data_IF_107025788538
#
_entry.id   IF_107025788538
#
_cell.length_a   1.000
_cell.length_b   1.000
_cell.length_c   1.000
_cell.angle_alpha   90.00
_cell.angle_beta   90.00
_cell.angle_gamma   90.00
#
_symmetry.space_group_name_H-M   'P 1'
#
loop_
_entity.id
_entity.type
_entity.pdbx_description
1 polymer ?
#
# COMPACT_ATOMS: atom_id res chain seq x y z
N UNK A 1 28.69 -17.34 24.24
CA UNK A 1 28.56 -17.39 25.33
C UNK A 1 26.79 -17.43 25.88
N UNK A 2 26.96 -18.72 26.13
CA UNK A 2 25.30 -18.50 26.43
C UNK A 2 24.65 -18.88 26.99
N UNK A 3 23.55 -18.48 27.27
CA UNK A 3 22.62 -18.15 28.33
C UNK A 3 20.89 -18.97 27.74
N UNK A 4 20.81 -20.03 28.43
CA UNK A 4 19.50 -20.68 28.05
C UNK A 4 18.71 -20.57 29.26
N UNK A 5 17.18 -19.79 28.86
CA UNK A 5 16.57 -19.51 29.74
C UNK A 5 15.57 -20.39 29.85
N UNK A 6 14.78 -21.32 30.81
CA UNK A 6 14.09 -22.36 31.09
C UNK A 6 12.99 -21.42 31.60
N UNK A 7 11.66 -22.10 30.73
CA UNK A 7 10.23 -21.72 31.56
C UNK A 7 9.80 -22.66 31.97
N UNK A 8 9.30 -22.38 33.12
CA UNK A 8 9.22 -23.90 33.97
C UNK A 8 7.09 -23.64 33.63
N UNK A 9 6.75 -24.79 33.45
CA UNK A 9 5.37 -25.26 33.67
C UNK A 9 5.02 -25.72 34.90
N UNK A 10 3.74 -24.90 35.31
CA UNK A 10 2.89 -25.49 36.49
C UNK A 10 1.59 -25.79 36.62
N UNK A 11 1.28 -27.15 36.49
CA UNK A 11 -0.09 -27.39 36.39
C UNK A 11 -0.36 -27.40 37.96
N UNK A 12 -2.00 -26.95 37.95
CA UNK A 12 -2.30 -27.21 38.86
C UNK A 12 -3.90 -27.22 39.10
N UNK A 13 -3.85 -28.33 38.70
CA UNK A 13 -5.82 -28.61 38.91
C UNK A 13 -6.47 -28.32 40.27
N UNK A 14 -8.14 -28.15 40.50
CA UNK A 14 -8.90 -28.80 41.03
C UNK A 14 -10.29 -28.62 40.93
N UNK A 15 -10.82 -29.65 40.73
CA UNK A 15 -12.56 -29.87 40.92
C UNK A 15 -12.93 -29.17 41.74
N UNK A 16 -14.49 -29.04 41.93
CA UNK A 16 -15.72 -28.85 42.16
C UNK A 16 -17.04 -28.87 41.67
N UNK A 17 -17.78 -29.71 42.05
CA UNK A 17 -19.35 -30.47 41.38
C UNK A 17 -20.15 -29.02 42.06
N UNK A 18 -21.03 -28.79 41.61
CA UNK A 18 -22.02 -29.33 42.62
C UNK A 18 -23.86 -29.36 41.21
N UNK A 19 -24.49 -30.02 41.44
CA UNK A 19 -25.55 -30.49 41.11
C UNK A 19 -26.46 -30.36 41.66
N UNK A 20 -27.70 -29.42 40.85
CA UNK A 20 -29.31 -29.73 41.26
C UNK A 20 -30.47 -29.65 40.72
N UNK A 21 -30.74 -30.84 40.79
CA UNK A 21 -31.88 -31.61 40.04
C UNK A 21 -33.40 -30.08 40.81
N UNK A 22 -34.35 -30.01 39.96
CA UNK A 22 -35.53 -29.99 41.12
C UNK A 22 -36.75 -29.92 39.42
N UNK A 23 -37.46 -31.02 40.02
CA UNK A 23 -38.22 -32.04 39.36
C UNK A 23 -40.18 -31.57 39.40
N UNK A 24 -40.63 -31.69 38.06
CA UNK A 24 -41.81 -31.96 37.95
C UNK A 24 -43.07 -31.05 38.61
N UNK A 25 -44.21 -30.75 38.07
CA UNK A 25 -45.78 -30.98 38.55
C UNK A 25 -46.15 -31.64 37.11
N UNK A 26 -46.99 -32.82 37.17
CA UNK A 26 -48.32 -32.83 36.63
C UNK A 26 -49.08 -32.06 37.07
N UNK A 27 -50.81 -31.75 35.96
CA UNK A 27 -51.74 -31.78 36.46
C UNK A 27 -52.17 -31.91 34.99
N UNK A 28 -53.18 -33.26 35.21
CA UNK A 28 -54.07 -33.75 34.55
C UNK A 28 -55.71 -32.79 34.71
N UNK A 29 -56.60 -32.58 33.67
CA UNK A 29 -57.62 -32.45 34.11
C UNK A 29 -58.49 -32.58 33.03
N UNK A 30 -59.24 -33.55 33.02
CA UNK A 30 -60.17 -34.48 31.54
C UNK A 30 -61.83 -33.31 31.73
N UNK A 31 -62.26 -32.95 30.97
CA UNK A 31 -63.22 -32.47 30.74
C UNK A 31 -63.80 -32.29 29.28
N UNK A 32 -65.06 -33.96 29.14
CA UNK A 32 -66.11 -33.61 28.30
C UNK A 32 -66.06 -33.12 27.04
N UNK A 33 -66.54 -34.39 25.78
CA UNK A 33 -66.89 -34.39 24.68
C UNK A 33 -68.23 -33.55 24.34
N UNK A 34 -68.46 -32.93 23.77
CA UNK A 34 -69.73 -32.29 23.01
C UNK A 34 -69.20 -32.56 21.28
N UNK A 35 -69.99 -33.31 20.87
CA UNK A 35 -69.79 -33.49 19.46
C UNK A 35 -70.88 -32.62 18.79
N UNK A 36 -69.98 -31.71 18.37
CA UNK A 36 -70.38 -30.63 17.18
C UNK A 36 -70.57 -30.91 15.81
N UNK A 37 -71.16 -31.58 15.18
CA UNK A 37 -70.70 -31.62 13.30
C UNK A 37 -71.12 -30.56 13.21
N UNK A 38 -69.80 -30.06 12.82
CA UNK A 38 -69.28 -28.92 11.48
C UNK A 38 -68.72 -28.74 10.58
N UNK A 39 -69.84 -29.08 9.62
CA UNK A 39 -69.15 -28.76 7.53
C UNK A 39 -67.95 -28.57 7.86
N UNK A 40 -67.07 -29.78 7.13
CA UNK A 40 -65.47 -29.75 6.54
C UNK A 40 -65.55 -28.55 5.30
N UNK A 41 -65.27 -27.36 5.64
CA UNK A 41 -64.91 -26.58 4.51
C UNK A 41 -63.56 -27.20 4.29
N UNK A 42 -62.98 -27.52 3.52
CA UNK A 42 -61.52 -27.55 3.48
C UNK A 42 -60.51 -26.89 3.21
N UNK A 43 -60.27 -26.54 4.08
CA UNK A 43 -59.39 -25.19 4.56
C UNK A 43 -58.27 -25.83 3.77
N UNK A 44 -57.50 -25.02 2.81
CA UNK A 44 -56.13 -25.43 2.21
C UNK A 44 -55.28 -25.82 3.31
N UNK A 45 -54.69 -26.80 3.35
CA UNK A 45 -53.06 -27.36 3.63
C UNK A 45 -52.81 -25.86 4.06
N UNK A 46 -51.79 -25.36 5.26
CA UNK A 46 -51.09 -24.19 5.88
C UNK A 46 -50.28 -24.07 4.66
N UNK A 47 -50.04 -23.28 4.09
CA UNK A 47 -48.87 -22.66 3.33
C UNK A 47 -47.61 -23.36 3.65
N UNK A 48 -46.44 -24.21 3.32
CA UNK A 48 -45.12 -24.45 3.95
C UNK A 48 -44.69 -23.40 3.81
N UNK A 49 -43.75 -23.00 5.26
CA UNK A 49 -42.98 -21.43 5.31
C UNK A 49 -41.71 -21.68 4.68
N UNK A 50 -41.04 -20.77 4.59
CA UNK A 50 -39.26 -20.96 3.99
C UNK A 50 -38.82 -21.49 5.70
N UNK A 51 -37.96 -21.99 6.06
CA UNK A 51 -37.43 -21.88 7.17
C UNK A 51 -35.91 -21.50 6.60
N UNK A 52 -35.09 -21.98 5.54
CA UNK A 52 -33.58 -21.79 5.69
C UNK A 52 -33.78 -21.54 4.03
N UNK A 53 -32.60 -20.74 3.75
CA UNK A 53 -31.85 -20.49 2.29
C UNK A 53 -30.60 -20.16 2.10
N UNK A 54 -30.10 -20.85 1.51
CA UNK A 54 -28.77 -21.05 0.81
C UNK A 54 -28.35 -20.53 -0.63
N UNK A 55 -27.41 -19.98 -0.99
CA UNK A 55 -26.64 -20.19 -1.79
C UNK A 55 -25.66 -21.21 -2.44
N UNK A 56 -25.68 -21.63 -3.92
CA UNK A 56 -24.49 -22.52 -4.18
C UNK A 56 -23.60 -22.24 -4.42
N UNK A 57 -23.57 -21.16 -4.65
CA UNK A 57 -22.08 -20.64 -4.37
C UNK A 57 -21.84 -19.19 -3.51
N UNK A 58 -21.08 -19.74 -2.28
CA UNK A 58 -20.69 -18.92 -0.93
C UNK A 58 -19.50 -17.53 -1.99
N UNK A 59 -18.81 -17.59 -2.80
CA UNK A 59 -18.35 -16.76 -3.15
C UNK A 59 -18.36 -16.70 -4.87
N UNK A 60 -18.05 -15.14 -5.36
CA UNK A 60 -18.37 -15.11 -7.06
C UNK A 60 -17.03 -14.19 -7.64
N UNK A 61 -16.70 -14.29 -9.07
CA UNK A 61 -15.45 -12.96 -9.27
C UNK A 61 -16.24 -12.55 -10.58
N UNK A 62 -16.64 -11.52 -10.74
CA UNK A 62 -16.72 -11.11 -12.00
C UNK A 62 -15.93 -9.69 -12.01
N UNK A 63 -15.81 -9.13 -13.73
CA UNK A 63 -15.24 -8.35 -14.45
C UNK A 63 -16.39 -7.43 -14.20
N UNK A 64 -15.86 -5.68 -13.81
CA UNK A 64 -16.37 -4.71 -14.60
C UNK A 64 -17.32 -4.88 -15.35
N UNK A 65 -19.06 -4.56 -15.22
CA UNK A 65 -19.73 -4.79 -16.47
C UNK A 65 -20.45 -5.91 -16.41
N UNK A 66 -20.02 -7.03 -16.10
CA UNK A 66 -20.67 -8.23 -16.00
C UNK A 66 -22.09 -8.32 -14.83
N UNK A 67 -22.59 -9.44 -15.17
CA UNK A 67 -24.09 -9.33 -14.41
C UNK A 67 -23.78 -11.06 -13.67
N UNK A 68 -24.56 -11.20 -12.40
CA UNK A 68 -24.22 -12.45 -11.73
C UNK A 68 -25.73 -12.74 -11.06
N UNK A 69 -26.34 -13.86 -11.74
CA UNK A 69 -27.66 -14.01 -10.50
C UNK A 69 -27.36 -15.58 -10.14
N UNK A 70 -28.20 -15.81 -8.46
CA UNK A 70 -27.38 -16.25 -7.86
C UNK A 70 -28.05 -17.36 -7.46
N UNK A 71 -27.97 -18.56 -7.74
CA UNK A 71 -28.65 -19.75 -7.52
C UNK A 71 -29.07 -20.37 -6.22
N UNK A 72 -30.45 -19.72 -5.65
CA UNK A 72 -30.70 -20.14 -3.88
C UNK A 72 -31.70 -21.30 -4.14
N UNK A 73 -31.09 -21.99 -2.96
CA UNK A 73 -32.09 -22.95 -2.50
C UNK A 73 -32.63 -22.86 -1.48
N UNK A 74 -33.89 -23.18 -1.60
CA UNK A 74 -34.54 -22.83 -0.48
C UNK A 74 -35.54 -24.07 0.25
N UNK A 75 -35.01 -24.33 1.78
CA UNK A 75 -35.77 -25.23 2.67
C UNK A 75 -37.30 -24.87 3.70
N UNK A 76 -38.31 -26.10 3.14
CA UNK A 76 -38.20 -27.09 2.57
C UNK A 76 -38.61 -26.69 1.16
N UNK A 77 -38.18 -27.33 0.49
CA UNK A 77 -38.34 -27.73 -1.04
C UNK A 77 -39.85 -27.37 -2.00
N UNK A 78 -40.50 -28.24 -1.26
CA UNK A 78 -42.20 -27.37 -1.07
C UNK A 78 -42.89 -26.22 -0.62
N UNK A 79 -42.03 -25.47 0.04
CA UNK A 79 -42.32 -23.61 0.06
C UNK A 79 -42.86 -23.17 -0.90
N UNK A 80 -44.10 -22.62 -0.75
CA UNK A 80 -44.86 -22.11 -1.84
C UNK A 80 -44.95 -20.05 -0.96
N UNK A 81 -45.12 -19.34 -1.94
CA UNK A 81 -45.41 -17.95 -1.73
C UNK A 81 -44.48 -17.31 -1.04
N UNK A 82 -43.30 -17.23 -1.44
CA UNK A 82 -41.74 -16.33 -0.58
C UNK A 82 -41.79 -15.34 -1.70
N UNK A 83 -41.11 -14.68 -1.55
CA UNK A 83 -40.21 -13.64 -1.85
C UNK A 83 -38.69 -13.69 -1.80
N UNK A 84 -37.77 -13.43 -2.65
CA UNK A 84 -36.44 -13.15 -2.15
C UNK A 84 -36.26 -11.68 -2.74
N UNK A 85 -35.13 -11.18 -1.89
CA UNK A 85 -34.81 -9.74 -2.22
C UNK A 85 -33.26 -9.71 -1.87
N UNK A 86 -32.17 -9.43 -2.96
CA UNK A 86 -30.98 -9.23 -2.68
C UNK A 86 -30.45 -7.65 -2.19
N UNK A 87 -29.65 -7.08 -1.52
CA UNK A 87 -28.89 -6.18 -0.69
C UNK A 87 -27.40 -6.35 -1.02
N UNK A 88 -26.99 -5.08 -1.16
CA UNK A 88 -25.22 -5.32 -1.44
C UNK A 88 -24.40 -4.17 0.49
N UNK A 89 -23.99 -4.77 0.63
CA UNK A 89 -23.47 -3.94 1.04
C UNK A 89 -22.54 -2.40 0.68
N UNK A 90 -21.60 -2.83 -0.41
CA UNK A 90 -21.19 -1.77 -1.45
C UNK A 90 -21.91 -1.61 -2.81
N UNK A 91 -22.86 -0.79 -3.13
CA UNK A 91 -23.22 -0.29 -4.09
C UNK A 91 -22.54 0.15 -5.16
N UNK A 92 -21.45 0.59 -4.47
CA UNK A 92 -20.42 0.93 -5.29
C UNK A 92 -19.80 0.59 -6.34
N UNK A 93 -19.69 -0.82 -5.75
CA UNK A 93 -18.96 -2.16 -6.48
C UNK A 93 -19.94 -3.02 -6.63
N UNK A 94 -20.67 -3.65 -6.42
CA UNK A 94 -21.38 -4.69 -6.82
C UNK A 94 -22.49 -4.02 -6.51
N UNK A 95 -23.78 -4.02 -7.62
CA UNK A 95 -25.39 -3.65 -7.13
C UNK A 95 -26.20 -4.29 -6.92
N UNK A 96 -27.32 -4.55 -6.39
CA UNK A 96 -28.42 -5.46 -6.82
C UNK A 96 -29.31 -5.15 -7.52
N UNK A 97 -29.68 -5.71 -8.28
CA UNK A 97 -30.88 -5.28 -9.20
C UNK A 97 -31.72 -6.64 -9.30
N UNK A 98 -32.90 -6.50 -8.98
CA UNK A 98 -34.08 -7.85 -8.93
C UNK A 98 -33.04 -8.86 -8.30
N UNK A 99 -32.51 -9.91 -8.81
CA UNK A 99 -32.85 -11.24 -8.05
C UNK A 99 -31.38 -11.38 -9.27
N UNK A 100 -30.36 -10.42 -9.64
CA UNK A 100 -28.97 -10.05 -10.33
C UNK A 100 -28.36 -9.41 -9.63
N UNK A 101 -26.87 -9.40 -9.33
CA UNK A 101 -25.96 -8.50 -9.06
C UNK A 101 -24.90 -7.98 -10.48
N UNK A 102 -25.07 -6.74 -10.36
CA UNK A 102 -24.25 -5.68 -11.30
C UNK A 102 -22.66 -5.59 -10.82
N UNK A 103 -21.70 -6.21 -11.27
CA UNK A 103 -20.72 -5.29 -11.21
C UNK A 103 -20.33 -3.72 -11.50
N UNK A 104 -20.03 -2.94 -10.84
CA UNK A 104 -20.04 -1.84 -11.06
C UNK A 104 -18.60 -0.72 -11.41
N UNK A 105 -17.91 -1.53 -10.22
CA UNK A 105 -16.22 -0.83 -10.07
C UNK A 105 -15.22 -1.84 -9.46
N UNK A 106 -14.23 -2.09 -9.35
CA UNK A 106 -12.81 -2.96 -8.79
C UNK A 106 -13.01 -3.01 -7.70
N UNK A 107 -13.28 -4.02 -6.28
CA UNK A 107 -13.33 -3.96 -5.17
C UNK A 107 -14.42 -5.80 -4.37
N UNK A 108 -14.69 -5.51 -3.31
CA UNK A 108 -15.35 -6.23 -3.07
C UNK A 108 -16.60 -6.05 -2.37
N UNK A 109 -17.44 -6.55 -2.47
CA UNK A 109 -18.97 -6.57 -1.71
C UNK A 109 -19.81 -7.96 -1.18
N UNK A 110 -20.46 -7.94 -0.31
CA UNK A 110 -20.90 -8.72 0.80
C UNK A 110 -22.71 -8.75 0.18
N UNK A 111 -23.38 -9.65 -0.49
CA UNK A 111 -24.38 -9.78 -1.34
C UNK A 111 -25.14 -10.46 -0.02
N UNK A 112 -26.36 -10.19 0.26
CA UNK A 112 -26.81 -10.76 1.66
C UNK A 112 -28.76 -11.31 0.54
N UNK A 113 -28.69 -12.31 0.31
CA UNK A 113 -30.39 -12.70 0.37
C UNK A 113 -31.15 -13.31 1.18
N UNK A 114 -32.23 -12.21 0.84
CA UNK A 114 -33.39 -12.25 1.90
C UNK A 114 -34.44 -12.62 1.59
N UNK A 115 -35.06 -13.82 2.51
CA UNK A 115 -36.37 -14.19 2.14
C UNK A 115 -37.66 -13.38 2.99
N UNK A 116 -38.11 -12.14 2.42
CA UNK A 116 -39.02 -10.94 2.79
C UNK A 116 -40.24 -11.74 4.16
N UNK A 117 -40.79 -12.97 4.33
CA UNK A 117 -42.23 -13.20 4.55
C UNK A 117 -41.20 -13.97 6.16
N UNK A 118 -40.74 -14.94 5.64
CA UNK A 118 -39.79 -15.48 6.68
C UNK A 118 -38.92 -14.75 8.25
N UNK A 119 -37.61 -13.92 7.13
CA UNK A 119 -36.83 -13.25 7.62
C UNK A 119 -35.45 -14.37 7.29
N UNK A 120 -35.62 -15.46 6.77
CA UNK A 120 -34.48 -16.30 6.63
C UNK A 120 -33.68 -15.87 5.29
N UNK A 121 -32.16 -15.20 6.00
CA UNK A 121 -31.61 -14.79 4.93
C UNK A 121 -29.67 -15.69 5.00
N UNK A 122 -29.38 -15.22 3.80
CA UNK A 122 -27.51 -15.92 3.55
C UNK A 122 -26.83 -15.21 2.63
N UNK A 123 -25.40 -14.68 2.43
CA UNK A 123 -24.69 -14.24 2.24
C UNK A 123 -23.90 -14.87 1.07
N UNK A 124 -23.34 -13.88 0.51
CA UNK A 124 -22.43 -14.38 -0.35
C UNK A 124 -21.19 -13.11 -1.31
N UNK A 125 -19.71 -13.57 -1.04
CA UNK A 125 -19.06 -12.46 -1.23
C UNK A 125 -18.72 -12.15 -3.05
N UNK A 126 -19.05 -11.07 -3.01
CA UNK A 126 -18.22 -10.74 -4.78
C UNK A 126 -17.14 -10.34 -4.68
N UNK A 127 -16.46 -10.82 -5.31
CA UNK A 127 -15.71 -9.60 -5.88
C UNK A 127 -15.28 -8.90 -7.43
N UNK A 128 -15.44 -8.03 -6.94
CA UNK A 128 -14.97 -7.68 -9.10
C UNK A 128 -13.60 -7.55 -9.63
N UNK A 129 -13.26 -7.26 -10.37
CA UNK A 129 -12.16 -7.02 -10.95
C UNK A 129 -11.82 -6.26 -11.92
N UNK A 130 -10.89 -5.25 -12.26
CA UNK A 130 -11.04 -4.53 -13.11
C UNK A 130 -10.92 -5.10 -14.58
N UNK A 131 -11.34 -4.62 -15.80
CA UNK A 131 -11.42 -5.30 -17.36
C UNK A 131 -9.82 -5.34 -17.59
N UNK A 132 -9.98 -7.08 -17.92
CA UNK A 132 -8.11 -7.50 -18.75
C UNK A 132 -8.07 -8.59 -17.52
N UNK A 133 -8.26 -8.64 -16.33
CA UNK A 133 -7.57 -9.24 -15.27
C UNK A 133 -8.02 -11.05 -15.55
N UNK A 134 -7.01 -11.75 -15.17
CA UNK A 134 -7.65 -13.13 -15.24
C UNK A 134 -8.65 -13.20 -13.43
N UNK A 135 -10.14 -14.14 -14.15
CA UNK A 135 -10.44 -14.26 -13.27
C UNK A 135 -10.58 -15.41 -12.62
N UNK A 136 -9.51 -16.70 -12.44
CA UNK A 136 -8.84 -17.23 -11.95
C UNK A 136 -7.61 -16.91 -11.41
N UNK A 137 -7.85 -16.86 -10.15
CA UNK A 137 -7.21 -16.24 -9.22
C UNK A 137 -5.32 -17.30 -9.35
N UNK A 138 -4.69 -16.54 -8.94
CA UNK A 138 -3.34 -17.77 -8.25
C UNK A 138 -3.79 -17.51 -7.07
N UNK A 139 -3.63 -18.77 -6.10
CA UNK A 139 -3.67 -19.09 -4.95
C UNK A 139 -2.01 -19.05 -4.32
N UNK A 140 -1.88 -17.87 -3.77
CA UNK A 140 -0.44 -17.61 -2.70
C UNK A 140 -0.49 -18.62 -1.29
N UNK A 141 0.28 -19.07 -1.37
CA UNK A 141 0.88 -20.60 -0.47
C UNK A 141 1.57 -20.04 1.03
N UNK A 142 2.23 -19.00 1.22
CA UNK A 142 2.96 -18.61 1.78
C UNK A 142 2.83 -16.67 1.78
N UNK A 143 3.26 -15.87 3.22
CA UNK A 143 3.27 -14.94 3.04
C UNK A 143 4.27 -14.49 4.14
N UNK A 144 4.97 -13.29 4.10
CA UNK A 144 5.63 -12.74 4.83
C UNK A 144 5.91 -11.30 4.81
N UNK A 145 6.48 -10.32 5.98
CA UNK A 145 6.90 -9.18 5.34
C UNK A 145 7.47 -8.35 6.29
N UNK A 146 7.81 -6.94 5.59
CA UNK A 146 9.07 -6.28 6.61
C UNK A 146 8.41 -5.02 6.80
N UNK A 147 7.93 -4.29 8.15
CA UNK A 147 7.53 -3.18 8.67
C UNK A 147 8.93 -2.16 8.34
N UNK A 148 8.55 -0.80 8.30
CA UNK A 148 9.60 -0.26 8.30
C UNK A 148 9.37 1.31 8.95
N UNK A 149 8.15 1.71 9.30
CA UNK A 149 6.97 2.89 10.02
C UNK A 149 7.22 3.80 8.70
N UNK A 150 7.77 4.50 9.48
CA UNK A 150 7.47 6.01 8.47
C UNK A 150 9.13 6.43 7.48
N UNK A 151 9.40 5.23 6.75
CA UNK A 151 10.74 5.14 6.08
C UNK A 151 10.54 6.40 4.71
N UNK A 152 9.79 6.95 4.46
CA UNK A 152 10.12 7.49 3.69
C UNK A 152 9.99 9.31 3.93
N UNK A 153 9.23 9.39 5.24
CA UNK A 153 9.22 10.32 5.55
C UNK A 153 7.83 11.37 5.15
N UNK A 154 6.91 10.68 4.45
CA UNK A 154 5.86 11.01 3.87
C UNK A 154 4.63 11.30 5.32
N UNK A 155 4.84 11.42 6.15
CA UNK A 155 3.75 10.73 7.12
C UNK A 155 2.54 9.32 7.03
N UNK A 156 2.95 8.51 6.52
CA UNK A 156 2.59 6.71 6.54
C UNK A 156 3.38 6.03 6.68
N UNK A 157 3.41 4.79 7.35
CA UNK A 157 3.82 3.76 7.50
C UNK A 157 4.08 2.60 6.32
N UNK A 158 5.55 2.38 5.66
CA UNK A 158 6.26 1.42 4.80
C UNK A 158 5.86 0.12 4.80
N UNK A 159 5.36 -0.88 4.32
CA UNK A 159 5.51 -2.23 4.23
C UNK A 159 5.74 -2.97 3.43
N UNK A 160 6.74 -3.56 3.42
CA UNK A 160 6.89 -4.72 2.49
C UNK A 160 6.48 -6.12 3.05
N UNK A 161 4.80 -6.12 2.23
CA UNK A 161 4.26 -7.37 2.24
C UNK A 161 4.82 -8.06 0.51
N UNK A 162 5.23 -9.58 1.17
CA UNK A 162 5.59 -10.68 0.39
C UNK A 162 4.29 -12.10 0.30
N UNK A 163 4.67 -12.58 -1.02
CA UNK A 163 3.47 -13.68 -1.08
C UNK A 163 4.30 -14.66 -2.07
N UNK A 164 4.15 -15.53 -1.89
CA UNK A 164 4.64 -17.19 -2.21
C UNK A 164 3.72 -18.22 -3.24
N UNK A 165 3.52 -18.68 -4.02
CA UNK A 165 3.44 -20.13 -4.15
C UNK A 165 4.55 -21.05 -4.89
N UNK A 166 3.81 -22.20 -5.39
CA UNK A 166 4.58 -23.44 -5.80
C UNK A 166 6.26 -23.91 -4.75
N UNK A 167 7.18 -23.80 -5.64
CA UNK A 167 8.56 -23.36 -5.23
C UNK A 167 9.50 -22.34 -4.79
N UNK A 168 8.59 -21.11 -5.05
CA UNK A 168 9.02 -20.12 -5.15
C UNK A 168 9.30 -20.00 -3.54
N UNK A 169 10.60 -19.27 -3.12
CA UNK A 169 10.79 -18.79 -1.85
C UNK A 169 11.61 -17.42 -2.39
N UNK A 170 11.09 -16.48 -1.20
CA UNK A 170 12.28 -14.90 -0.99
C UNK A 170 13.33 -15.59 0.03
N UNK A 171 14.43 -15.25 -0.51
CA UNK A 171 15.85 -15.62 0.01
C UNK A 171 16.97 -14.39 -0.22
N UNK A 172 17.11 -13.83 1.16
CA UNK A 172 17.84 -12.49 1.31
C UNK A 172 16.99 -11.72 0.47
N UNK A 173 17.81 -10.97 -0.44
CA UNK A 173 17.34 -9.87 -1.54
C UNK A 173 16.14 -10.23 -2.75
N UNK A 174 16.29 -11.81 -3.21
CA UNK A 174 15.36 -11.98 -4.37
C UNK A 174 14.78 -13.26 -4.04
N UNK A 175 14.08 -13.52 -4.91
CA UNK A 175 13.29 -14.66 -4.96
C UNK A 175 13.56 -15.73 -6.33
N UNK A 176 13.29 -16.86 -5.82
CA UNK A 176 14.12 -17.84 -6.31
C UNK A 176 13.36 -19.59 -6.06
N UNK A 177 13.55 -20.07 -7.27
CA UNK A 177 12.51 -21.57 -7.38
C UNK A 177 11.42 -21.23 -8.30
N UNK A 178 10.81 -22.90 -8.07
CA UNK A 178 9.49 -22.67 -9.80
C UNK A 178 8.13 -22.29 -8.78
N UNK A 179 7.60 -21.24 -9.70
CA UNK A 179 6.39 -20.69 -8.83
C UNK A 179 6.60 -18.85 -9.44
N UNK A 180 5.25 -18.49 -8.30
CA UNK A 180 5.34 -16.98 -8.15
C UNK A 180 5.17 -16.31 -7.09
N UNK A 181 6.22 -15.17 -7.03
CA UNK A 181 6.44 -14.48 -6.05
C UNK A 181 5.77 -12.86 -6.51
N UNK A 182 5.22 -12.18 -5.17
CA UNK A 182 5.03 -11.20 -5.42
C UNK A 182 5.75 -10.17 -4.00
N UNK A 183 6.21 -9.15 -4.47
CA UNK A 183 6.66 -8.40 -3.41
C UNK A 183 6.03 -6.99 -3.77
N UNK A 184 5.54 -6.75 -2.67
CA UNK A 184 4.54 -5.34 -2.69
C UNK A 184 4.95 -4.31 -1.44
N UNK A 185 5.46 -3.17 -1.78
CA UNK A 185 5.38 -2.10 -1.07
C UNK A 185 4.38 -1.09 -0.91
N UNK A 186 3.70 -1.49 0.26
CA UNK A 186 2.47 -0.60 1.00
C UNK A 186 3.14 0.82 1.19
N UNK A 187 2.25 1.77 1.33
CA UNK A 187 2.21 3.22 2.13
C UNK A 187 0.79 3.11 3.05
N UNK A 188 0.82 2.43 3.88
CA UNK A 188 -0.21 2.88 4.70
C UNK A 188 -1.18 3.72 5.71
N UNK A 189 -1.16 4.20 6.53
CA UNK A 189 -1.89 5.06 7.32
C UNK A 189 -0.76 5.09 9.03
N UNK A 190 -0.14 5.79 9.38
CA UNK A 190 0.80 5.87 9.68
C UNK A 190 -0.13 5.46 11.45
N UNK A 191 0.52 4.41 12.02
CA UNK A 191 -0.57 4.18 13.61
C UNK A 191 0.75 3.64 14.46
N UNK A 192 1.67 3.38 13.90
CA UNK A 192 2.70 2.92 14.59
C UNK A 192 2.55 1.47 15.07
N UNK A 193 1.76 0.62 15.03
CA UNK A 193 1.45 -0.74 15.05
C UNK A 193 2.31 -1.62 13.87
N UNK A 194 2.65 -2.69 14.67
CA UNK A 194 3.64 -3.40 13.55
C UNK A 194 2.98 -4.66 12.94
N UNK A 195 1.65 -4.16 12.14
CA UNK A 195 0.44 -4.75 11.68
C UNK A 195 0.28 -4.64 9.97
N UNK A 196 0.44 -5.36 9.25
CA UNK A 196 -0.62 -5.31 8.01
C UNK A 196 -1.93 -4.68 7.63
N UNK A 197 -2.16 -3.15 7.41
CA UNK A 197 -3.17 -2.28 7.91
C UNK A 197 -4.38 -2.59 6.54
N UNK A 198 -5.11 -3.09 6.86
CA UNK A 198 -6.55 -2.91 6.08
C UNK A 198 -7.00 -2.20 5.56
N UNK A 199 -6.84 -2.52 4.15
CA UNK A 199 -7.40 -1.52 3.37
C UNK A 199 -7.45 -1.86 1.80
N UNK A 200 -7.38 -0.71 0.95
CA UNK A 200 -7.34 -1.16 -0.52
C UNK A 200 -6.51 -0.24 -0.97
N UNK A 201 -5.31 -0.50 -1.44
CA UNK A 201 -4.00 0.00 -1.95
C UNK A 201 -4.26 0.25 -3.48
N UNK A 202 -4.09 1.49 -4.14
CA UNK A 202 -3.88 2.04 -4.99
C UNK A 202 -3.03 2.31 -5.79
N UNK A 203 -1.79 2.51 -6.98
CA UNK A 203 -0.91 2.60 -7.35
C UNK A 203 -0.54 3.88 -7.11
N UNK A 204 0.45 4.51 -6.35
CA UNK A 204 1.35 5.90 -6.20
C UNK A 204 1.23 6.87 -6.97
N UNK A 205 0.32 7.48 -7.22
CA UNK A 205 -0.10 8.51 -8.67
C UNK A 205 0.99 9.29 -9.14
N UNK A 206 2.01 9.31 -7.74
CA UNK A 206 2.98 10.89 -8.53
C UNK A 206 4.38 10.76 -7.18
N UNK A 207 4.48 9.62 -6.68
CA UNK A 207 5.79 9.38 -6.07
C UNK A 207 5.51 9.85 -4.25
N UNK A 208 4.60 10.02 -3.92
CA UNK A 208 4.25 10.52 -2.64
C UNK A 208 3.94 9.87 -1.58
N UNK A 209 3.87 8.59 -1.52
CA UNK A 209 3.61 8.12 -0.87
C UNK A 209 2.93 7.75 0.36
N UNK A 210 1.33 8.58 -0.40
CA UNK A 210 0.04 8.98 0.66
C UNK A 210 -0.82 7.02 1.32
N UNK A 211 -1.43 7.45 2.17
CA UNK A 211 -2.06 6.85 2.37
C UNK A 211 -2.80 5.93 1.75
N UNK A 212 -2.92 4.49 1.80
CA UNK A 212 -3.17 3.19 1.01
C UNK A 212 -3.24 3.20 -0.38
N UNK A 213 -1.54 3.88 -0.58
CA UNK A 213 -1.52 3.82 -2.08
C UNK A 213 -0.01 2.33 -2.02
N UNK A 214 0.10 1.71 -3.21
CA UNK A 214 1.64 1.32 -3.41
C UNK A 214 2.72 1.59 -4.35
N UNK A 215 3.72 1.33 -3.90
CA UNK A 215 4.74 1.77 -4.90
C UNK A 215 5.12 1.37 -5.79
N UNK A 216 4.78 2.10 -7.04
CA UNK A 216 5.09 1.18 -8.45
C UNK A 216 6.45 0.73 -9.09
N UNK A 217 6.63 -0.65 -9.08
CA UNK A 217 7.65 -0.94 -8.98
C UNK A 217 8.68 -0.62 -10.54
N UNK A 218 9.99 -0.03 -10.43
CA UNK A 218 11.05 0.16 -11.45
C UNK A 218 12.32 -0.49 -11.05
N UNK A 219 12.19 -0.98 -12.23
CA UNK A 219 14.04 -1.91 -12.45
C UNK A 219 14.99 -0.71 -12.38
N UNK A 220 16.38 -0.30 -11.62
CA UNK A 220 17.13 0.44 -11.61
C UNK A 220 18.83 -0.34 -12.07
N UNK A 221 18.41 -2.07 -12.89
CA UNK A 221 19.64 -1.91 -13.18
C UNK A 221 20.17 -2.67 -12.04
N UNK A 222 21.66 -2.13 -12.35
CA UNK A 222 22.98 -3.07 -10.76
C UNK A 222 22.27 -2.41 -9.58
N UNK A 223 21.60 -1.59 -9.50
CA UNK A 223 20.96 -0.48 -7.83
C UNK A 223 19.98 -1.43 -7.39
N UNK A 224 19.44 -2.72 -8.56
CA UNK A 224 18.11 -3.34 -8.06
C UNK A 224 17.15 -2.53 -8.09
N UNK A 225 15.92 -3.88 -7.70
CA UNK A 225 14.39 -3.37 -8.30
C UNK A 225 14.13 -2.32 -6.93
N UNK A 226 13.02 -1.14 -7.14
CA UNK A 226 12.30 -1.13 -6.17
C UNK A 226 10.67 -1.39 -6.34
N UNK A 227 9.96 -0.92 -5.38
CA UNK A 227 8.46 -1.19 -5.78
C UNK A 227 8.12 -2.51 -5.90
N UNK A 228 6.76 -1.82 -6.01
CA UNK A 228 5.36 -3.76 -6.08
C UNK A 228 6.32 -4.13 -7.20
N UNK A 229 6.50 -5.29 -7.42
CA UNK A 229 7.21 -6.47 -8.46
C UNK A 229 6.76 -8.08 -8.50
N UNK A 230 6.44 -8.13 -9.34
CA UNK A 230 6.30 -9.88 -9.75
C UNK A 230 7.33 -10.75 -9.86
N UNK A 231 7.63 -12.31 -9.15
CA UNK A 231 8.06 -12.73 -9.91
C UNK A 231 7.61 -14.01 -10.43
N UNK A 232 8.10 -14.63 -11.73
CA UNK A 232 7.04 -15.15 -12.32
C UNK A 232 8.38 -16.03 -13.10
N UNK A 233 9.26 -17.18 -12.69
CA UNK A 233 9.55 -18.17 -13.24
C UNK A 233 9.06 -18.74 -14.31
N UNK A 234 8.11 -18.33 -15.01
CA UNK A 234 7.59 -18.91 -16.42
C UNK A 234 8.17 -17.72 -17.36
N UNK A 235 8.41 -16.55 -16.82
CA UNK A 235 8.72 -16.11 -18.58
C UNK A 235 10.18 -15.71 -18.09
N UNK A 236 10.81 -15.02 -19.43
CA UNK A 236 11.70 -14.47 -19.31
C UNK A 236 12.59 -13.42 -18.33
N UNK A 237 13.56 -13.56 -18.24
CA UNK A 237 14.43 -12.28 -16.74
C UNK A 237 13.68 -12.65 -15.37
N UNK A 238 12.52 -13.15 -15.60
CA UNK A 238 11.67 -13.72 -14.04
C UNK A 238 11.32 -12.84 -13.41
N UNK A 239 11.42 -11.09 -13.26
CA UNK A 239 11.00 -9.91 -12.78
C UNK A 239 9.88 -9.25 -13.76
N UNK A 240 8.78 -8.89 -12.98
CA UNK A 240 8.12 -7.89 -14.09
C UNK A 240 7.36 -6.71 -13.29
N UNK A 241 7.91 -5.27 -13.37
CA UNK A 241 7.53 -4.28 -12.62
C UNK A 241 6.43 -4.10 -12.74
N UNK A 242 5.23 -4.17 -11.30
CA UNK A 242 4.13 -3.20 -11.57
C UNK A 242 3.64 -1.67 -11.82
N UNK A 243 3.04 -1.43 -12.54
CA UNK A 243 2.72 -0.23 -13.38
C UNK A 243 1.02 -0.21 -12.69
N UNK A 244 0.37 -0.86 -12.66
CA UNK A 244 -1.37 -0.59 -12.26
C UNK A 244 -1.81 -1.48 -11.74
N UNK A 245 -2.90 -1.57 -10.89
CA UNK A 245 -4.02 -2.56 -10.58
C UNK A 245 -4.13 -1.86 -9.16
N UNK A 246 -4.82 -2.92 -8.18
CA UNK A 246 -4.92 -3.30 -6.90
C UNK A 246 -4.53 -3.75 -5.78
N UNK A 247 -4.73 -3.90 -4.50
CA UNK A 247 -4.79 -5.09 -3.51
C UNK A 247 -5.36 -4.61 -2.70
N UNK A 248 -5.99 -5.01 -2.18
CA UNK A 248 -6.96 -5.12 -1.30
C UNK A 248 -7.01 -6.25 -0.12
N UNK A 249 -6.49 -5.65 1.37
CA UNK A 249 -6.30 -6.53 2.68
C UNK A 249 -7.29 -6.22 3.59
N UNK A 250 -8.38 -7.48 3.59
CA UNK A 250 -9.02 -7.61 4.39
C UNK A 250 -8.66 -8.83 5.65
N UNK A 251 -9.68 -9.62 6.68
CA UNK A 251 -9.56 -10.22 7.80
C UNK A 251 -10.67 -11.12 8.35
N UNK A 252 -10.80 -11.87 7.83
CA UNK A 252 -11.70 -12.67 8.26
C UNK A 252 -11.57 -13.97 9.27
N UNK A 253 -11.87 -14.15 10.33
CA UNK A 253 -11.43 -15.30 11.46
C UNK A 253 -10.30 -15.36 12.32
N UNK A 254 -9.68 -14.07 12.05
CA UNK A 254 -8.24 -13.91 12.70
C UNK A 254 -7.01 -14.18 11.68
N UNK A 255 -7.61 -14.62 10.51
CA UNK A 255 -6.38 -14.97 9.14
C UNK A 255 -6.45 -13.35 8.63
N UNK A 256 -5.77 -13.18 7.51
CA UNK A 256 -5.30 -11.92 6.66
C UNK A 256 -6.16 -12.52 5.09
N UNK A 257 -7.13 -11.75 4.87
CA UNK A 257 -7.41 -12.31 3.23
C UNK A 257 -6.50 -11.00 2.29
N UNK A 258 -5.49 -11.44 1.10
CA UNK A 258 -5.59 -10.61 0.27
C UNK A 258 -5.81 -11.06 -0.85
N UNK A 259 -6.37 -9.85 -2.05
CA UNK A 259 -6.65 -10.00 -3.39
C UNK A 259 -5.82 -8.97 -3.86
N UNK A 260 -5.07 -9.35 -4.87
CA UNK A 260 -3.71 -8.42 -5.28
C UNK A 260 -4.34 -8.33 -6.81
N UNK A 261 -4.74 -7.50 -7.93
CA UNK A 261 -4.90 -7.58 -9.16
C UNK A 261 -3.69 -6.54 -9.73
N UNK A 262 -2.54 -6.88 -10.18
CA UNK A 262 -1.67 -6.36 -10.69
C UNK A 262 -0.94 -6.58 -12.07
N UNK A 263 -1.15 -5.12 -12.69
CA UNK A 263 -0.76 -5.19 -13.56
C UNK A 263 0.95 -4.72 -14.51
N UNK A 264 1.51 -5.53 -15.50
CA UNK A 264 2.88 -4.75 -15.74
C UNK A 264 2.61 -4.61 -17.00
N UNK A 265 3.91 -4.48 -17.83
CA UNK A 265 3.64 -3.89 -19.08
C UNK A 265 2.97 -4.84 -20.12
N UNK A 266 3.54 -6.15 -19.80
CA UNK A 266 2.74 -7.35 -20.79
C UNK A 266 1.88 -8.13 -19.89
N UNK A 267 1.32 -8.48 -18.78
CA UNK A 267 0.95 -9.50 -18.45
C UNK A 267 -0.04 -8.51 -17.04
N UNK A 268 -1.07 -9.50 -16.86
CA UNK A 268 -1.98 -8.65 -15.65
C UNK A 268 -2.46 -10.62 -14.97
N UNK A 269 -2.28 -10.27 -13.60
CA UNK A 269 -2.26 -11.53 -12.50
C UNK A 269 -3.41 -10.81 -11.59
N UNK A 270 -3.86 -12.06 -11.12
CA UNK A 270 -4.72 -12.11 -10.14
C UNK A 270 -4.34 -12.78 -8.96
N UNK A 271 -3.79 -12.28 -7.94
CA UNK A 271 -3.15 -13.38 -6.56
C UNK A 271 -4.33 -13.40 -5.72
N UNK A 272 -4.40 -14.32 -4.70
CA UNK A 272 -5.19 -14.42 -3.49
C UNK A 272 -4.16 -14.83 -2.75
N UNK A 273 -4.93 -14.51 -1.66
CA UNK A 273 -3.62 -15.23 -0.29
C UNK A 273 -5.02 -15.19 1.18
N UNK A 274 -5.02 -16.51 1.46
CA UNK A 274 -5.60 -16.33 3.09
C UNK A 274 -4.71 -17.20 4.25
N UNK A 275 -4.65 -16.46 5.22
CA UNK A 275 -3.95 -17.21 6.67
C UNK A 275 -2.77 -15.80 7.24
N UNK A 276 -2.24 -16.58 7.85
CA UNK A 276 -1.30 -15.29 8.88
C UNK A 276 0.05 -14.42 8.04
N UNK A 277 -0.19 -13.37 8.32
CA UNK A 277 1.00 -12.58 7.73
C UNK A 277 2.03 -12.06 8.23
N UNK A 278 3.16 -12.52 8.98
CA UNK A 278 3.94 -12.15 9.99
C UNK A 278 4.73 -10.83 9.59
N UNK A 279 5.15 -9.78 10.02
CA UNK A 279 5.65 -9.23 9.48
C UNK A 279 6.95 -9.04 10.46
N UNK A 280 8.40 -8.65 10.04
CA UNK A 280 9.25 -8.38 11.25
C UNK A 280 9.74 -6.93 11.03
N UNK A 281 9.80 -6.49 11.98
CA UNK A 281 10.40 -4.84 12.79
C UNK A 281 11.81 -4.80 12.22
N UNK A 282 11.77 -3.66 10.99
CA UNK A 282 12.66 -3.11 10.69
C UNK A 282 13.11 -1.52 10.94
N UNK A 283 11.75 -1.21 11.42
CA UNK A 283 11.98 0.09 11.67
C UNK A 283 12.68 0.79 12.77
N UNK A 284 12.95 2.10 12.61
CA UNK A 284 13.79 2.46 13.08
C UNK A 284 13.83 3.75 14.31
N UNK A 285 14.39 3.72 15.35
CA UNK A 285 13.59 5.31 15.99
C UNK A 285 14.34 6.34 15.84
N UNK A 286 13.37 6.76 14.47
CA UNK A 286 13.70 8.25 13.89
C UNK A 286 13.80 9.47 14.69
N UNK A 287 12.71 9.19 15.59
CA UNK A 287 12.43 10.24 16.64
C UNK A 287 14.17 10.95 17.48
N UNK A 288 14.76 9.65 17.53
CA UNK A 288 16.18 9.78 18.13
C UNK A 288 17.41 10.11 17.58
N UNK A 289 17.17 10.83 15.99
CA UNK A 289 17.88 11.08 14.93
C UNK A 289 18.26 12.16 15.59
N UNK A 290 19.47 12.85 15.29
CA UNK A 290 20.18 14.17 15.07
C UNK A 290 19.24 15.13 14.15
N UNK A 291 18.55 16.33 14.71
CA UNK A 291 17.76 17.29 13.63
C UNK A 291 18.86 18.16 13.95
N UNK A 292 19.72 18.82 12.48
CA UNK A 292 20.35 19.83 12.11
C UNK A 292 19.06 20.90 11.37
N UNK A 293 19.20 22.12 12.57
CA UNK A 293 18.12 23.12 11.95
C UNK A 293 19.00 23.96 11.30
N UNK A 294 18.60 23.87 9.62
CA UNK A 294 19.46 25.21 8.79
C UNK A 294 18.44 26.52 8.12
N UNK A 295 18.07 26.91 9.40
CA UNK A 295 17.49 28.53 9.49
C UNK A 295 17.74 29.55 9.55
N UNK A 296 19.07 29.64 9.03
CA UNK A 296 20.19 31.12 8.48
C UNK A 296 20.16 30.97 7.37
N UNK A 297 19.94 30.04 6.10
CA UNK A 297 20.24 29.90 4.76
C UNK A 297 19.81 31.72 4.12
N UNK A 298 20.44 32.08 3.60
CA UNK A 298 20.11 33.68 3.53
C UNK A 298 20.71 33.99 1.90
N UNK A 299 21.50 33.26 1.24
CA UNK A 299 21.97 33.47 0.22
C UNK A 299 21.96 32.11 -1.13
N UNK A 300 22.09 32.48 -2.19
CA UNK A 300 22.03 31.10 -2.77
C UNK A 300 22.03 31.44 -4.16
N UNK A 301 22.79 30.38 -5.09
CA UNK A 301 22.47 29.88 -7.08
C UNK A 301 21.62 29.17 -7.12
N UNK A 302 21.29 29.39 -8.46
CA UNK A 302 20.34 28.12 -9.28
C UNK A 302 21.21 28.00 -10.60
N UNK A 303 22.19 26.82 -10.66
CA UNK A 303 22.83 26.79 -11.37
C UNK A 303 22.25 25.44 -12.42
N UNK A 304 22.08 25.81 -13.82
CA UNK A 304 21.42 25.38 -15.22
C UNK A 304 22.64 24.36 -15.77
N UNK A 305 22.36 23.25 -15.71
CA UNK A 305 23.55 22.22 -16.62
C UNK A 305 22.86 22.03 -17.79
N UNK A 306 21.44 22.04 -18.16
CA UNK A 306 21.16 20.55 -19.46
C UNK A 306 21.10 19.26 -18.75
N UNK A 307 21.67 18.19 -19.15
CA UNK A 307 21.96 17.24 -19.18
C UNK A 307 23.75 16.82 -19.06
N UNK A 308 24.67 17.42 -18.58
CA UNK A 308 25.88 17.64 -18.25
C UNK A 308 26.01 17.11 -17.48
N UNK A 309 26.16 17.14 -15.72
CA UNK A 309 26.04 16.31 -14.81
C UNK A 309 26.16 14.46 -14.87
N UNK A 310 24.90 14.06 -15.16
CA UNK A 310 24.82 12.98 -15.30
C UNK A 310 24.42 12.53 -16.59
N UNK A 311 24.82 13.26 -17.36
CA UNK A 311 25.12 12.67 -19.21
C UNK A 311 23.56 13.13 -19.63
N UNK A 312 23.48 12.03 -20.64
CA UNK A 312 22.12 12.28 -22.02
C UNK A 312 22.01 11.23 -22.58
N UNK A 313 22.40 10.08 -21.22
CA UNK A 313 21.66 8.62 -21.37
C UNK A 313 20.22 7.94 -21.10
N UNK A 314 19.78 9.23 -20.59
CA UNK A 314 18.16 8.80 -19.63
C UNK A 314 17.35 8.81 -20.99
N UNK A 315 16.60 8.33 -20.78
CA UNK A 315 15.34 7.57 -21.51
C UNK A 315 14.62 8.52 -21.81
N UNK A 316 14.38 9.48 -20.74
CA UNK A 316 13.67 10.70 -20.56
C UNK A 316 14.08 12.19 -20.77
N UNK A 317 13.26 12.88 -21.81
CA UNK A 317 14.05 13.82 -21.64
C UNK A 317 14.02 15.29 -20.31
N UNK A 318 14.97 15.83 -19.72
CA UNK A 318 14.87 15.85 -18.63
C UNK A 318 15.98 17.30 -18.50
N UNK A 319 16.22 18.34 -17.30
CA UNK A 319 16.90 19.55 -17.28
C UNK A 319 17.39 18.91 -15.84
N UNK A 320 18.77 19.25 -15.79
CA UNK A 320 20.05 19.30 -14.43
C UNK A 320 19.52 20.51 -13.92
N UNK A 321 19.54 20.47 -12.65
CA UNK A 321 19.69 22.04 -11.94
C UNK A 321 20.43 22.03 -10.58
N UNK A 322 21.32 23.01 -10.20
CA UNK A 322 22.06 22.78 -8.90
C UNK A 322 21.44 23.81 -8.25
N UNK A 323 21.13 23.90 -7.01
CA UNK A 323 20.77 24.85 -6.21
C UNK A 323 22.02 24.45 -4.94
N UNK A 324 22.59 25.98 -4.57
CA UNK A 324 23.04 25.99 -3.57
C UNK A 324 22.86 26.96 -2.54
N UNK A 325 22.78 26.67 -1.50
CA UNK A 325 21.84 27.63 -0.38
C UNK A 325 22.91 27.63 0.82
N UNK A 326 22.69 28.78 1.14
CA UNK A 326 24.11 29.73 2.56
C UNK A 326 24.22 30.28 3.12
N UNK A 327 24.42 30.01 4.46
CA UNK A 327 24.29 31.61 4.90
C UNK A 327 24.85 32.65 4.82
N UNK A 328 24.51 34.16 5.49
CA UNK A 328 25.05 35.61 5.05
C UNK A 328 26.16 35.24 5.01
N UNK A 329 26.71 35.84 3.77
CA UNK A 329 28.35 36.00 3.91
C UNK A 329 29.36 35.26 3.30
N UNK A 330 28.42 33.84 2.83
CA UNK A 330 29.05 32.76 2.09
C UNK A 330 28.94 33.08 0.61
N UNK A 331 30.28 32.79 -0.07
CA UNK A 331 30.77 33.12 -1.25
C UNK A 331 31.35 31.83 -2.16
N UNK A 332 30.08 31.41 -3.12
CA UNK A 332 29.80 30.29 -3.63
C UNK A 332 30.91 30.07 -5.07
N UNK A 333 31.38 31.63 -5.71
CA UNK A 333 31.99 31.71 -6.64
C UNK A 333 33.56 30.90 -6.01
N UNK A 334 33.93 31.67 -4.79
CA UNK A 334 35.01 31.11 -4.23
C UNK A 334 34.76 29.98 -3.20
N UNK A 335 34.20 29.61 -2.55
CA UNK A 335 33.38 28.57 -2.18
C UNK A 335 34.18 28.76 -0.57
N UNK A 336 34.04 30.61 -0.29
CA UNK A 336 34.48 30.80 0.82
C UNK A 336 33.48 31.28 1.85
N UNK A 337 33.56 30.96 3.20
CA UNK A 337 32.86 31.72 4.07
C UNK A 337 33.06 30.70 5.48
N UNK A 338 32.44 30.51 6.06
CA UNK A 338 32.00 29.79 7.37
C UNK A 338 30.13 29.51 7.94
N UNK A 339 29.57 28.19 8.09
CA UNK A 339 28.72 27.66 7.93
C UNK A 339 28.18 26.77 7.35
N UNK A 340 26.21 26.38 7.92
CA UNK A 340 25.86 25.75 6.57
C UNK A 340 25.49 25.95 5.71
N UNK A 341 26.25 25.16 4.55
CA UNK A 341 25.32 24.89 2.87
C UNK A 341 24.96 23.93 2.76
N UNK A 342 23.99 24.37 1.66
CA UNK A 342 22.49 23.46 1.07
C UNK A 342 23.09 22.71 -0.25
N UNK A 343 23.26 21.83 -0.55
CA UNK A 343 23.42 21.36 -2.30
C UNK A 343 22.33 20.58 -2.57
N UNK A 344 21.05 21.54 -3.40
CA UNK A 344 20.51 20.15 -3.99
C UNK A 344 20.60 20.15 -5.48
N UNK A 345 20.51 18.92 -5.63
CA UNK A 345 20.61 18.38 -7.41
C UNK A 345 19.05 17.62 -7.66
N UNK A 346 18.57 18.73 -8.70
CA UNK A 346 16.73 18.69 -9.07
C UNK A 346 16.87 17.89 -10.70
N UNK A 347 16.08 17.96 -10.85
CA UNK A 347 15.74 16.77 -12.03
C UNK A 347 14.26 17.91 -12.54
N UNK A 348 14.58 18.32 -13.45
CA UNK A 348 13.12 19.23 -14.09
C UNK A 348 12.40 18.59 -15.70
N UNK A 349 11.67 18.74 -16.54
CA UNK A 349 11.20 18.57 -17.29
C UNK A 349 11.74 19.34 -17.79
N UNK A 350 12.17 18.91 -19.48
CA UNK A 350 12.80 19.67 -20.52
C UNK A 350 13.05 21.32 -20.60
N UNK A 351 11.53 21.28 -21.05
CA UNK A 351 11.52 22.98 -21.30
C UNK A 351 11.49 23.98 -20.27
N UNK A 352 12.26 23.18 -18.70
CA UNK A 352 12.56 24.21 -17.83
C UNK A 352 14.16 24.49 -17.82
N UNK A 353 14.61 25.54 -18.69
CA UNK A 353 15.77 25.80 -18.93
C UNK A 353 16.34 27.06 -17.73
N UNK A 354 15.20 28.51 -17.43
CA UNK A 354 15.83 28.80 -17.02
C UNK A 354 15.11 29.46 -15.12
N UNK A 355 14.28 28.08 -14.96
CA UNK A 355 13.72 28.63 -13.71
C UNK A 355 13.34 27.24 -13.37
N UNK A 356 13.56 26.42 -12.12
CA UNK A 356 13.06 25.23 -11.68
C UNK A 356 11.15 26.14 -10.92
N UNK A 357 10.73 25.00 -11.30
CA UNK A 357 9.07 25.02 -11.37
C UNK A 357 8.70 24.85 -10.12
N UNK A 358 7.21 25.13 -9.44
CA UNK A 358 6.90 24.98 -7.80
C UNK A 358 6.50 23.60 -7.99
N UNK A 359 6.85 22.87 -6.74
CA UNK A 359 6.36 21.55 -6.77
C UNK A 359 7.36 20.94 -5.00
N UNK A 360 6.96 19.40 -5.20
CA UNK A 360 7.68 18.90 -4.25
C UNK A 360 8.75 17.87 -4.96
N UNK A 361 9.99 18.31 -4.86
CA UNK A 361 11.03 17.21 -5.47
C UNK A 361 11.18 16.17 -4.32
N UNK A 362 11.38 14.85 -4.21
CA UNK A 362 11.62 13.94 -3.66
C UNK A 362 12.76 13.29 -3.91
N UNK A 363 13.55 12.35 -2.92
CA UNK A 363 14.85 11.84 -2.76
C UNK A 363 14.92 10.86 -4.02
N UNK A 364 15.34 10.73 -5.21
CA UNK A 364 15.22 9.16 -5.64
C UNK A 364 15.73 8.07 -5.33
N UNK A 365 15.29 7.10 -5.77
CA UNK A 365 15.91 5.42 -4.72
C UNK A 365 17.20 5.39 -5.29
N UNK A 366 17.91 5.97 -6.56
CA UNK A 366 19.29 5.58 -6.53
C UNK A 366 19.79 6.92 -7.82
N UNK A 367 20.31 6.97 -7.84
CA UNK A 367 21.22 8.03 -8.94
C UNK A 367 21.43 7.30 -10.39
N UNK A 368 20.21 6.97 -10.76
CA UNK A 368 20.20 6.30 -12.07
C UNK A 368 19.57 7.49 -13.23
N UNK A 369 20.47 7.74 -14.14
CA UNK A 369 19.90 8.50 -15.47
C UNK A 369 19.04 8.60 -16.23
N UNK A 370 19.04 6.97 -16.60
CA UNK A 370 17.74 6.46 -17.39
C UNK A 370 16.43 6.29 -16.45
N UNK A 371 15.84 6.35 -14.99
CA UNK A 371 15.27 6.83 -14.52
C UNK A 371 14.76 8.65 -14.41
N UNK A 372 15.23 9.41 -14.16
CA UNK A 372 15.27 10.63 -13.94
C UNK A 372 13.61 11.08 -14.68
N UNK A 373 13.11 11.95 -13.24
CA UNK A 373 11.87 11.87 -14.09
C UNK A 373 12.02 13.92 -12.88
N UNK A 374 10.79 14.50 -13.70
CA UNK A 374 10.99 15.72 -13.35
C UNK A 374 10.35 15.27 -11.81
N UNK A 375 10.68 16.75 -11.08
CA UNK A 375 9.92 16.37 -9.43
C UNK A 375 10.86 15.53 -8.79
N UNK A 376 12.31 15.13 -9.16
CA UNK A 376 13.22 14.20 -8.50
C UNK A 376 14.26 15.14 -7.74
N UNK A 377 14.93 14.91 -6.80
CA UNK A 377 16.67 15.29 -6.30
C UNK A 377 16.99 13.84 -5.93
N UNK A 378 18.37 14.21 -6.69
CA UNK A 378 19.12 13.17 -6.61
C UNK A 378 19.95 12.62 -4.88
N UNK A 379 19.85 11.62 -5.12
CA UNK A 379 20.79 11.52 -3.43
C UNK A 379 22.38 11.77 -3.52
N UNK A 380 22.83 11.62 -1.93
CA UNK A 380 23.70 12.69 -2.23
C UNK A 380 25.02 11.39 -2.11
N UNK A 381 25.48 11.10 -3.28
CA UNK A 381 26.57 10.29 -2.83
C UNK A 381 28.41 10.62 -3.76
N UNK A 382 29.12 9.41 -3.84
CA UNK A 382 30.46 9.77 -3.41
C UNK A 382 31.25 9.88 -1.81
N UNK A 383 32.10 10.35 -1.99
CA UNK A 383 32.92 10.40 -0.91
C UNK A 383 33.08 11.72 -0.38
N UNK A 384 32.26 12.09 1.10
CA UNK A 384 32.46 12.86 1.95
C UNK A 384 33.23 14.04 2.37
N UNK A 385 34.61 12.82 2.62
CA UNK A 385 35.71 13.69 2.86
C UNK A 385 36.52 14.18 1.85
N UNK A 386 36.80 13.77 0.37
CA UNK A 386 37.37 13.86 -0.55
C UNK A 386 36.85 15.11 -1.40
N UNK A 387 35.86 15.31 -1.00
CA UNK A 387 34.92 16.26 -2.00
C UNK A 387 34.37 15.73 -3.21
N UNK A 388 34.61 14.62 -3.70
CA UNK A 388 34.10 14.27 -4.97
C UNK A 388 32.57 13.74 -4.80
N UNK A 389 31.85 14.71 -4.48
CA UNK A 389 30.24 14.37 -4.31
C UNK A 389 29.44 14.75 -5.48
N UNK A 390 28.10 13.68 -5.48
CA UNK A 390 27.00 14.17 -6.87
C UNK A 390 26.57 14.23 -5.82
N UNK A 391 24.52 14.94 -6.27
CA UNK A 391 23.46 14.60 -5.74
C UNK A 391 23.32 15.45 -4.56
N UNK A 392 22.64 15.52 -3.60
CA UNK A 392 21.87 16.52 -2.35
C UNK A 392 22.86 16.12 -1.25
N UNK A 393 23.27 16.98 -0.81
CA UNK A 393 24.24 17.31 0.79
C UNK A 393 23.86 18.10 1.26
N UNK A 394 23.89 17.97 2.53
CA UNK A 394 24.48 19.16 3.43
C UNK A 394 25.74 19.46 3.83
N UNK A 395 26.63 20.32 4.40
CA UNK A 395 27.91 20.74 4.69
C UNK A 395 27.83 21.58 5.47
N UNK A 396 28.25 21.45 6.85
CA UNK A 396 28.88 22.44 7.95
C UNK A 396 30.00 22.54 7.63
N UNK A 397 30.18 24.10 7.07
CA UNK A 397 31.90 24.74 7.27
C UNK A 397 32.51 24.10 5.75
N UNK A 398 31.71 23.74 4.80
CA UNK A 398 31.84 23.26 3.19
C UNK A 398 32.13 22.09 3.52
N UNK A 399 33.24 21.07 4.58
CA UNK A 399 33.21 20.21 4.40
C UNK A 399 33.07 19.36 6.13
N UNK A 400 32.58 17.90 6.64
CA UNK A 400 32.28 17.03 5.84
C UNK A 400 30.91 17.25 5.41
N UNK A 401 30.78 16.47 4.19
CA UNK A 401 29.53 16.58 3.56
C UNK A 401 28.19 15.53 4.05
N UNK A 402 27.40 15.54 4.12
CA UNK A 402 26.00 14.45 4.84
C UNK A 402 25.22 14.34 3.56
N UNK A 403 25.24 13.08 2.68
CA UNK A 403 24.34 12.50 1.31
C UNK A 403 22.67 12.58 2.25
N UNK A 404 22.00 13.44 1.71
CA UNK A 404 20.57 12.99 1.73
C UNK A 404 20.27 11.21 1.01
N UNK A 405 19.99 10.75 1.54
CA UNK A 405 19.02 9.33 1.16
C UNK A 405 17.77 9.63 1.31
N UNK A 406 16.86 9.84 1.80
CA UNK A 406 15.86 10.08 1.88
C UNK A 406 15.18 11.22 2.07
N UNK A 407 13.67 12.03 1.68
CA UNK A 407 13.48 13.13 2.06
C UNK A 407 12.70 13.97 0.44
N UNK A 408 12.86 15.44 1.06
CA UNK A 408 12.19 16.60 -0.04
C UNK A 408 12.65 17.36 0.02
N UNK A 409 12.56 18.74 -0.93
CA UNK A 409 12.05 20.00 -0.79
C UNK A 409 11.04 20.44 -1.90
N UNK A 410 10.10 21.13 -0.70
CA UNK A 410 8.80 21.84 -1.26
C UNK A 410 9.59 23.40 -2.05
N UNK A 411 9.38 23.29 -3.20
CA UNK A 411 9.65 24.28 -3.81
C UNK A 411 8.66 25.50 -4.42
N UNK A 412 8.82 27.10 -3.84
CA UNK A 412 7.64 27.66 -4.56
C UNK A 412 8.25 29.05 -5.30
N UNK A 413 8.40 28.72 -6.65
CA UNK A 413 8.65 29.75 -7.10
C UNK A 413 7.82 30.97 -7.57
N UNK A 414 8.46 32.36 -6.81
CA UNK A 414 7.77 33.44 -6.80
C UNK A 414 7.91 34.12 -7.57
N UNK A 415 8.79 33.93 -8.92
CA UNK A 415 9.01 34.55 -10.06
C UNK A 415 10.36 35.69 -9.72
N UNK A 416 10.76 36.46 -11.07
CA UNK A 416 11.58 37.42 -10.76
C UNK A 416 13.27 36.66 -9.80
N UNK A 417 13.67 35.48 -10.13
CA UNK A 417 14.33 34.89 -9.49
C UNK A 417 14.13 34.26 -8.06
N UNK A 418 13.46 34.52 -7.30
CA UNK A 418 12.64 34.53 -5.85
C UNK A 418 12.20 33.24 -6.01
N UNK A 419 13.06 32.48 -4.77
CA UNK A 419 11.99 31.34 -4.37
C UNK A 419 11.55 31.31 -2.97
N UNK A 420 10.97 30.62 -2.55
CA UNK A 420 10.78 29.76 -1.12
C UNK A 420 10.97 28.09 -1.13
N UNK A 421 11.89 28.04 -0.21
CA UNK A 421 12.26 26.25 -0.30
C UNK A 421 12.49 25.79 0.88
N UNK A 422 11.32 24.87 1.09
CA UNK A 422 11.49 24.29 2.67
C UNK A 422 12.08 22.68 2.70
N UNK A 423 12.42 22.20 2.93
CA UNK A 423 13.19 21.20 3.32
C UNK A 423 13.47 20.14 3.67
N UNK A 424 13.15 18.95 3.96
CA UNK A 424 13.91 17.86 4.64
C UNK A 424 14.09 16.31 4.13
N UNK A 425 15.79 16.36 4.50
CA UNK A 425 16.13 15.13 4.65
C UNK A 425 16.25 14.40 5.52
N UNK A 426 17.21 13.46 5.13
CA UNK A 426 17.46 12.09 6.34
C UNK A 426 18.69 11.54 5.73
N UNK A 427 20.12 11.67 6.60
CA UNK A 427 21.19 10.43 6.45
C UNK A 427 21.13 9.60 7.20
N UNK A 428 21.14 8.29 6.87
CA UNK A 428 20.64 7.12 7.40
C UNK A 428 22.52 7.08 8.28
N UNK A 429 23.04 7.00 7.31
CA UNK A 429 24.44 7.07 7.59
C UNK A 429 25.15 7.86 8.97
N UNK A 430 24.77 8.90 9.34
CA UNK A 430 24.96 9.63 10.67
C UNK A 430 23.59 9.63 11.50
N UNK A 431 22.98 9.28 11.39
CA UNK A 431 21.62 8.85 11.87
C UNK A 431 20.78 10.61 11.99
N UNK A 432 20.76 11.39 10.96
CA UNK A 432 20.34 12.67 11.14
C UNK A 432 19.37 13.30 10.33
N UNK A 433 18.84 14.11 10.84
CA UNK A 433 17.85 14.92 9.84
C UNK A 433 18.73 16.44 9.41
N UNK A 434 18.42 16.72 8.54
CA UNK A 434 19.01 18.10 7.85
C UNK A 434 17.82 18.59 7.15
N UNK A 435 16.83 20.24 8.28
CA UNK A 435 15.84 20.35 7.73
C UNK A 435 15.71 22.13 7.54
N UNK A 436 15.33 23.12 7.12
CA UNK A 436 15.28 24.31 6.91
C UNK A 436 14.68 24.82 6.16
N UNK A 437 14.71 26.24 5.83
CA UNK A 437 14.03 27.02 5.23
C UNK A 437 14.87 28.21 4.49
N UNK A 438 14.83 28.40 2.80
CA UNK A 438 14.84 29.49 2.75
C UNK A 438 14.25 30.21 2.01
N UNK A 439 14.23 31.37 1.94
CA UNK A 439 13.01 32.72 1.68
C UNK A 439 13.99 33.99 0.93
N UNK A 440 14.12 33.88 -0.79
CA UNK A 440 14.84 34.74 -1.19
C UNK A 440 15.30 34.60 -2.57
N UNK A 441 16.16 35.10 -3.29
CA UNK A 441 16.61 35.52 -4.60
C UNK A 441 17.58 34.70 -4.63
N UNK A 442 17.39 33.51 -5.99
CA UNK A 442 18.90 32.79 -6.37
C UNK A 442 19.73 33.82 -7.23
N UNK A 443 20.83 33.68 -7.18
CA UNK A 443 21.38 34.13 -8.30
C UNK A 443 21.37 33.09 -9.61
N UNK A 444 20.86 33.43 -10.74
CA UNK A 444 21.14 32.63 -11.61
C UNK A 444 22.24 32.61 -12.55
N UNK A 445 22.81 31.04 -13.04
CA UNK A 445 23.77 30.13 -13.73
C UNK A 445 23.47 29.76 -14.93
N UNK A 446 24.08 29.88 -16.02
CA UNK A 446 23.55 28.76 -17.09
C UNK A 446 25.57 28.16 -17.34
N UNK A 447 25.32 26.81 -17.53
CA UNK A 447 26.71 25.71 -17.81
C UNK A 447 26.31 24.60 -18.44
N UNK A 448 25.35 24.89 -19.33
CA UNK A 448 25.00 24.04 -19.68
C UNK A 448 25.45 23.56 -21.31
N UNK A 449 26.39 24.67 -21.47
CA UNK A 449 27.72 24.43 -22.90
C UNK A 449 28.60 23.89 -22.96
#
# INVERSE_FOLDING_TARGET
MTHFIRICIYCGGKKTKNMNRLKSLFCLTAGIISLGLQSCKKDGEPAVKVEKIEVAQTSVTLNVGETYTPEVIVTPKNAKEYTLALTSDNETVAKAEGMSVKALAAGTAVITVNETTSGASTTFAVTVLPEGYPKEAIKMTTATGFFYGDYYMAGTDNAWALMTNGNAVFSGNAFEGEGIGVFMELNAPKTGEQDLIKGTYVPDPDGKMEEFTFTKGEDFNAEGLQGTFIYDSSVEGNYLMVKDGWIQITSASGAYEVTACLKTDTKSYTLTYSGSFPLQNFSKDYDNYKVVEMNKLAVGTLDYYGQKIYGSTATAPHSEWTIYLGVEGFNFETYEGSGDMLMLDIITAEEYTREVPSGRYTVMYAADNAHFQPFMTVPGLGDANTGNTLGTWYAPDYMPRYGANIGYADIVNKGNDSYSIEFKFRDDRNEAYFQGKFDGKLLYGDYHE
#
